data_IF_679154147879
#
_entry.id   IF_679154147879
#
_cell.length_a   1.000
_cell.length_b   1.000
_cell.length_c   1.000
_cell.angle_alpha   90.00
_cell.angle_beta   90.00
_cell.angle_gamma   90.00
#
_symmetry.space_group_name_H-M   'P 1'
#
loop_
_entity.id
_entity.type
_entity.pdbx_description
1 polymer ?
#
# COMPACT_ATOMS: atom_id res chain seq x y z
N UNK A 1 19.42 6.08 -6.48
CA UNK A 1 19.53 5.25 -5.49
C UNK A 1 18.80 4.08 -6.16
N UNK A 2 19.37 3.17 -5.08
CA UNK A 2 18.80 2.01 -5.48
C UNK A 2 17.19 2.09 -4.57
N UNK A 3 16.31 0.99 -5.30
CA UNK A 3 15.28 0.31 -4.66
C UNK A 3 14.69 -0.99 -5.11
N UNK A 4 14.50 -1.52 -3.61
CA UNK A 4 14.19 -3.43 -3.69
C UNK A 4 15.58 -3.57 -3.56
N UNK A 5 16.89 -3.00 -2.81
CA UNK A 5 18.22 -3.39 -3.10
C UNK A 5 18.37 -4.51 -2.19
N UNK A 6 18.89 -5.50 -2.90
CA UNK A 6 19.19 -7.07 -2.19
C UNK A 6 18.03 -8.05 -3.12
N UNK A 7 16.95 -7.57 -3.68
CA UNK A 7 15.74 -8.27 -4.04
C UNK A 7 16.38 -8.70 -5.74
N UNK A 8 15.23 -9.54 -5.95
CA UNK A 8 15.60 -10.00 -7.70
C UNK A 8 15.25 -8.87 -8.76
N UNK A 9 14.06 -7.90 -8.01
CA UNK A 9 13.39 -6.96 -8.89
C UNK A 9 14.27 -5.79 -8.35
N UNK A 10 15.52 -5.29 -8.00
CA UNK A 10 16.26 -4.38 -7.98
C UNK A 10 16.62 -3.59 -8.80
N UNK A 11 16.14 -2.51 -8.88
CA UNK A 11 16.38 -1.22 -9.40
C UNK A 11 16.68 -0.13 -9.09
N UNK A 12 16.58 0.95 -9.90
CA UNK A 12 16.84 2.58 -9.41
C UNK A 12 16.00 3.37 -9.37
N UNK A 13 15.90 4.62 -8.62
CA UNK A 13 14.75 5.87 -8.63
C UNK A 13 14.62 6.31 -10.52
N UNK A 14 15.51 6.29 -11.01
CA UNK A 14 16.02 6.74 -12.33
C UNK A 14 15.34 6.35 -13.31
N UNK A 15 15.78 4.59 -13.38
CA UNK A 15 15.00 3.47 -14.39
C UNK A 15 13.45 3.83 -13.57
N UNK A 16 12.55 3.84 -12.89
CA UNK A 16 11.30 3.81 -12.44
C UNK A 16 10.76 4.73 -13.13
N UNK A 17 11.69 6.46 -12.68
CA UNK A 17 11.03 7.28 -13.24
C UNK A 17 11.66 7.69 -15.14
N UNK A 18 11.90 7.01 -15.22
CA UNK A 18 12.03 7.10 -17.04
C UNK A 18 11.01 5.46 -17.74
N UNK A 19 10.47 5.18 -16.96
CA UNK A 19 9.20 4.04 -17.23
C UNK A 19 8.38 5.06 -18.05
N UNK A 20 7.69 5.16 -18.97
CA UNK A 20 6.79 6.52 -19.03
C UNK A 20 5.49 5.66 -19.03
N UNK A 21 5.43 4.15 -19.18
CA UNK A 21 4.39 3.35 -18.99
C UNK A 21 3.81 3.11 -17.08
N UNK A 22 4.78 2.44 -16.70
CA UNK A 22 4.59 2.74 -15.37
C UNK A 22 4.36 4.23 -14.35
N UNK A 23 4.84 5.47 -15.01
CA UNK A 23 4.31 6.90 -14.56
C UNK A 23 3.25 7.29 -15.35
N UNK A 24 2.75 6.89 -16.68
CA UNK A 24 1.32 7.03 -16.71
C UNK A 24 0.63 6.00 -16.39
N UNK A 25 0.78 4.70 -15.87
CA UNK A 25 -0.43 4.27 -15.30
C UNK A 25 -0.87 4.86 -13.62
N UNK A 26 0.39 5.31 -12.62
CA UNK A 26 0.38 5.91 -11.33
C UNK A 26 -0.92 7.34 -11.60
N UNK A 27 -1.12 7.65 -12.69
CA UNK A 27 -2.18 8.65 -12.77
C UNK A 27 -3.34 8.27 -13.06
N UNK A 28 -3.47 7.02 -13.89
CA UNK A 28 -4.65 6.29 -13.76
C UNK A 28 -4.97 5.84 -12.54
N UNK A 29 -4.35 5.13 -11.83
CA UNK A 29 -4.73 4.32 -10.56
C UNK A 29 -4.85 5.89 -9.11
N UNK A 30 -4.06 6.69 -9.03
CA UNK A 30 -4.45 7.93 -8.64
C UNK A 30 -5.63 8.55 -9.07
N UNK A 31 -5.95 8.48 -10.23
CA UNK A 31 -8.03 9.06 -10.80
C UNK A 31 -8.98 8.19 -10.10
N UNK A 32 -8.68 6.77 -9.82
CA UNK A 32 -9.67 5.59 -9.44
C UNK A 32 -9.30 5.82 -7.77
N UNK A 33 -8.27 6.33 -7.50
CA UNK A 33 -7.91 6.01 -5.81
C UNK A 33 -8.95 7.22 -5.19
N UNK A 34 -8.54 8.83 -5.86
CA UNK A 34 -9.19 9.56 -5.82
C UNK A 34 -10.98 9.80 -5.92
N UNK A 35 -11.35 9.04 -6.79
CA UNK A 35 -12.72 8.43 -7.01
C UNK A 35 -13.47 7.61 -6.06
N UNK A 36 -13.18 6.84 -5.57
CA UNK A 36 -13.00 6.51 -3.82
C UNK A 36 -13.21 6.80 -3.19
N UNK A 37 -11.96 8.23 -2.97
CA UNK A 37 -11.97 8.61 -1.81
C UNK A 37 -13.33 9.90 -1.91
N UNK A 38 -13.27 10.86 -2.95
CA UNK A 38 -14.62 11.50 -2.91
C UNK A 38 -15.97 10.51 -2.67
N UNK A 39 -16.04 9.29 -3.16
CA UNK A 39 -17.79 8.52 -2.71
C UNK A 39 -17.28 8.24 -1.48
N UNK A 40 -16.15 8.01 -0.60
CA UNK A 40 -15.95 7.77 0.79
C UNK A 40 -16.58 9.19 1.79
N UNK A 41 -16.29 10.19 0.94
CA UNK A 41 -16.46 11.60 1.98
C UNK A 41 -17.99 11.62 1.78
N UNK A 42 -18.61 11.46 0.78
CA UNK A 42 -20.34 11.42 0.27
C UNK A 42 -20.68 10.68 1.21
N UNK A 43 -20.59 9.17 1.39
CA UNK A 43 -21.11 7.99 1.65
C UNK A 43 -21.15 7.77 3.15
N UNK A 44 -19.79 8.33 3.91
CA UNK A 44 -19.49 8.05 5.38
C UNK A 44 -19.24 9.18 6.13
N UNK A 45 -19.56 10.73 5.89
CA UNK A 45 -19.48 11.84 5.98
C UNK A 45 -18.18 12.13 6.33
N UNK A 46 -17.18 11.78 5.57
CA UNK A 46 -15.70 12.02 6.13
C UNK A 46 -15.33 13.49 5.08
N UNK A 47 -13.81 13.99 5.59
CA UNK A 47 -13.06 15.07 5.13
C UNK A 47 -11.84 14.78 4.65
N UNK A 48 -11.49 15.91 4.24
CA UNK A 48 -9.74 15.62 3.66
C UNK A 48 -8.47 15.24 5.17
N UNK A 49 -9.34 15.57 6.02
CA UNK A 49 -9.07 15.53 7.19
C UNK A 49 -8.85 14.12 7.65
N UNK A 50 -9.47 13.16 7.27
CA UNK A 50 -9.79 11.85 8.00
C UNK A 50 -9.08 11.08 6.66
N UNK A 51 -8.03 11.05 5.65
CA UNK A 51 -7.45 10.55 5.05
C UNK A 51 -6.15 11.07 5.22
N UNK A 52 -5.36 9.51 4.90
CA UNK A 52 -3.62 9.87 5.54
C UNK A 52 -3.07 9.11 3.66
N UNK A 53 -2.42 9.97 3.19
CA UNK A 53 -1.65 9.13 1.95
C UNK A 53 -0.48 8.53 2.60
N UNK A 54 -0.35 7.46 1.78
CA UNK A 54 0.70 6.58 1.98
C UNK A 54 1.64 6.52 0.61
N UNK A 55 2.87 6.33 0.76
CA UNK A 55 3.54 5.85 -0.93
C UNK A 55 3.44 4.58 -1.11
N UNK A 56 3.11 4.34 -2.43
CA UNK A 56 2.59 3.04 -2.85
C UNK A 56 2.63 3.11 -4.65
N UNK A 57 3.54 2.87 -5.29
CA UNK A 57 2.99 2.74 -6.78
C UNK A 57 2.15 1.15 -7.21
N UNK A 58 1.89 1.51 -8.38
CA UNK A 58 1.05 0.81 -9.00
C UNK A 58 1.13 -0.08 -10.36
N UNK A 59 1.28 -1.46 -11.30
CA UNK A 59 1.53 -1.42 -12.27
C UNK A 59 0.12 -2.18 -12.84
N UNK A 60 0.24 -2.46 -14.11
CA UNK A 60 -1.05 -3.39 -14.68
C UNK A 60 -0.06 -5.07 -14.83
N UNK A 61 -1.66 -5.64 -14.54
CA UNK A 61 -1.78 -7.12 -15.20
C UNK A 61 -0.88 -7.41 -15.97
N UNK A 62 -0.15 -7.95 -16.90
CA UNK A 62 0.23 -8.18 -18.72
C UNK A 62 -0.76 -9.38 -18.55
N UNK A 63 -1.38 -9.97 -19.74
CA UNK A 63 -1.33 -11.00 -19.90
C UNK A 63 -0.52 -12.10 -19.78
N UNK A 64 -1.03 -13.49 -19.70
CA UNK A 64 -0.20 -14.35 -19.14
C UNK A 64 0.99 -14.88 -17.95
N UNK A 65 0.59 -14.28 -17.05
CA UNK A 65 1.17 -14.21 -15.70
C UNK A 65 0.67 -15.06 -14.87
N UNK A 66 -0.40 -16.15 -15.37
CA UNK A 66 -0.91 -16.85 -14.48
C UNK A 66 -2.41 -16.26 -14.09
N UNK A 67 -2.46 -15.40 -14.21
CA UNK A 67 -3.77 -14.52 -13.58
C UNK A 67 -4.08 -13.58 -15.15
N UNK A 68 -3.68 -14.14 -15.80
CA UNK A 68 -4.86 -13.68 -17.30
C UNK A 68 -5.35 -12.22 -16.93
N UNK A 69 -5.32 -10.95 -17.32
CA UNK A 69 -6.26 -10.21 -17.20
C UNK A 69 -7.41 -10.36 -17.72
N UNK A 70 -7.73 -11.28 -18.66
CA UNK A 70 -8.98 -11.53 -19.91
C UNK A 70 -9.34 -10.29 -20.30
N UNK A 71 -8.64 -9.13 -20.38
CA UNK A 71 -9.12 -8.06 -21.25
C UNK A 71 -9.71 -7.07 -19.81
N UNK A 72 -9.46 -7.22 -18.43
CA UNK A 72 -9.84 -6.46 -17.56
C UNK A 72 -8.79 -5.60 -16.91
N UNK A 73 -8.98 -4.66 -16.87
CA UNK A 73 -8.12 -3.52 -16.29
C UNK A 73 -7.62 -3.60 -14.88
N UNK A 74 -6.89 -4.39 -14.59
CA UNK A 74 -6.48 -4.83 -13.40
C UNK A 74 -4.96 -4.16 -12.63
N UNK A 75 -4.46 -3.85 -11.52
CA UNK A 75 -3.61 -3.23 -10.81
C UNK A 75 -2.89 -4.39 -9.97
N UNK A 76 -1.83 -4.50 -9.97
CA UNK A 76 -1.04 -4.86 -8.44
C UNK A 76 -0.01 -3.93 -8.14
N UNK A 77 0.48 -4.17 -6.71
CA UNK A 77 1.23 -3.11 -6.14
C UNK A 77 2.58 -3.92 -7.06
N UNK A 78 3.53 -2.42 -7.52
CA UNK A 78 4.54 -2.28 -7.76
C UNK A 78 5.70 -2.33 -6.59
N UNK A 79 5.51 -1.75 -5.34
CA UNK A 79 6.05 -2.26 -4.16
C UNK A 79 4.98 -2.57 -3.64
N UNK A 80 6.01 -3.10 -1.88
CA UNK A 80 4.78 -3.91 -1.19
C UNK A 80 3.83 -3.18 -0.48
N UNK A 81 2.28 -2.78 -0.74
CA UNK A 81 2.05 -2.00 -0.60
C UNK A 81 1.46 -1.54 0.90
N UNK A 82 2.01 -0.34 1.67
CA UNK A 82 2.42 -0.05 2.97
C UNK A 82 0.40 -0.16 3.62
N UNK A 83 -0.20 0.37 2.62
CA UNK A 83 -1.90 0.35 3.15
C UNK A 83 -2.65 -1.46 3.25
N UNK A 84 -1.89 -2.26 2.98
CA UNK A 84 -2.39 -3.48 2.66
C UNK A 84 -1.48 -3.63 4.46
N UNK A 85 -2.03 -3.41 5.69
CA UNK A 85 -1.23 -3.42 6.92
C UNK A 85 -1.70 -4.26 8.08
N UNK A 86 -1.82 -4.70 8.86
CA UNK A 86 -2.39 -5.47 9.93
C UNK A 86 -2.42 -4.25 10.95
N UNK A 87 -3.44 -4.28 11.69
CA UNK A 87 -3.65 -3.44 12.96
C UNK A 87 -3.72 -4.28 13.91
N UNK A 88 -3.55 -4.28 15.16
CA UNK A 88 -3.34 -4.81 16.26
C UNK A 88 -3.06 -4.08 17.69
N UNK A 89 -4.63 -3.28 17.92
CA UNK A 89 -4.59 -2.09 18.85
C UNK A 89 -3.91 -1.06 18.45
N UNK A 90 -3.08 -0.59 19.28
CA UNK A 90 -1.70 0.49 18.60
C UNK A 90 -0.68 0.04 17.52
N UNK A 91 -0.54 -1.34 17.39
CA UNK A 91 0.60 -1.42 16.83
C UNK A 91 -0.10 -1.63 14.74
N UNK A 92 0.60 -1.24 14.29
CA UNK A 92 1.04 -1.27 12.67
C UNK A 92 1.80 -2.13 12.83
N UNK A 93 1.56 -3.58 11.93
CA UNK A 93 2.30 -4.00 11.34
C UNK A 93 2.29 -3.84 9.67
N UNK A 94 3.13 -2.80 9.16
CA UNK A 94 3.19 -2.21 7.72
C UNK A 94 4.05 -3.79 6.94
N UNK A 95 3.75 -3.53 5.54
CA UNK A 95 4.70 -3.86 4.67
C UNK A 95 6.09 -3.44 4.19
N UNK A 96 6.99 -3.79 4.72
CA UNK A 96 8.39 -3.28 3.91
C UNK A 96 8.24 -2.45 2.96
N UNK A 97 8.04 -1.70 2.59
CA UNK A 97 7.74 -0.75 0.94
C UNK A 97 9.19 -1.12 0.16
N UNK A 98 10.20 -1.24 0.58
CA UNK A 98 11.43 -1.34 0.52
C UNK A 98 12.00 -0.46 -0.79
N UNK A 99 12.09 0.90 -0.25
CA UNK A 99 12.27 1.77 -1.28
C UNK A 99 13.92 2.38 -1.40
N UNK A 100 13.94 3.50 -1.77
CA UNK A 100 15.01 3.71 -2.31
C UNK A 100 15.47 4.66 -0.96
N UNK A 101 17.16 4.24 -0.42
CA UNK A 101 17.70 4.42 0.97
C UNK A 101 18.75 6.12 -0.09
N UNK A 102 18.20 6.60 1.24
CA UNK A 102 19.29 8.08 1.63
C UNK A 102 19.66 7.48 2.88
N UNK A 103 20.62 7.89 2.86
CA UNK A 103 21.83 7.53 4.36
C UNK A 103 21.43 6.33 4.91
N UNK A 104 21.15 5.20 4.32
CA UNK A 104 20.84 4.59 4.66
C UNK A 104 19.87 3.75 5.17
N UNK A 105 18.69 5.19 5.09
CA UNK A 105 17.41 5.20 5.21
C UNK A 105 16.41 4.88 4.34
N UNK A 106 15.50 4.34 4.13
CA UNK A 106 14.27 3.74 3.59
C UNK A 106 13.49 4.99 3.28
N UNK A 107 13.54 6.23 2.14
CA UNK A 107 12.69 7.03 1.77
C UNK A 107 11.16 6.70 2.11
N UNK A 108 10.46 5.64 1.77
CA UNK A 108 9.40 5.39 1.89
C UNK A 108 9.11 5.21 3.11
N UNK A 109 9.77 4.59 4.04
CA UNK A 109 9.41 4.21 5.51
C UNK A 109 9.37 5.41 5.94
N UNK A 110 10.32 6.36 5.58
CA UNK A 110 10.03 7.59 6.26
C UNK A 110 8.96 8.54 6.26
N UNK A 111 8.68 8.33 5.02
CA UNK A 111 7.85 8.96 4.80
C UNK A 111 5.92 8.54 5.32
N UNK A 112 6.05 7.44 5.70
CA UNK A 112 5.12 6.73 6.03
C UNK A 112 4.93 6.74 7.82
N UNK A 113 5.99 7.51 8.31
CA UNK A 113 6.06 7.32 9.45
C UNK A 113 5.98 9.04 9.80
N UNK A 114 6.30 9.68 8.90
CA UNK A 114 5.62 11.52 8.88
C UNK A 114 4.49 11.31 8.42
N UNK A 115 3.66 10.80 7.91
CA UNK A 115 2.58 10.24 7.32
C UNK A 115 1.56 10.38 8.78
N UNK A 116 1.67 9.14 9.60
CA UNK A 116 1.23 8.70 10.29
C UNK A 116 1.70 9.69 12.06
N UNK A 117 2.42 10.48 12.20
CA UNK A 117 2.81 11.37 13.09
C UNK A 117 2.04 11.33 13.82
N UNK A 118 2.02 11.50 15.42
CA UNK A 118 1.15 11.87 15.87
C UNK A 118 -0.21 11.44 16.01
N UNK A 119 -0.65 10.59 15.40
CA UNK A 119 -1.79 9.89 15.74
C UNK A 119 -1.50 8.53 16.71
N UNK A 120 -0.79 8.26 17.48
CA UNK A 120 -0.18 7.33 18.33
C UNK A 120 -0.02 6.15 18.22
N UNK A 121 0.17 5.61 17.27
CA UNK A 121 0.45 3.98 16.08
C UNK A 121 2.23 3.75 16.77
N UNK A 122 2.12 2.27 16.95
CA UNK A 122 3.76 1.96 17.35
C UNK A 122 3.73 1.44 15.78
N UNK A 123 5.12 1.55 15.02
CA UNK A 123 5.18 0.98 13.70
C UNK A 123 6.06 -0.24 13.70
N UNK A 124 5.82 -1.34 12.47
CA UNK A 124 6.43 -2.68 12.50
C UNK A 124 6.49 -2.61 10.67
N UNK A 125 7.85 -2.38 10.62
CA UNK A 125 8.04 -3.00 9.24
C UNK A 125 8.49 -4.15 8.49
N UNK A 126 7.54 -4.88 7.88
CA UNK A 126 7.31 -6.12 8.16
C UNK A 126 7.95 -6.43 6.49
N UNK A 127 9.23 -7.43 6.12
CA UNK A 127 9.55 -8.01 5.27
C UNK A 127 8.23 -8.78 4.77
N UNK A 128 7.64 -9.10 3.77
CA UNK A 128 6.67 -9.96 3.54
C UNK A 128 6.85 -10.25 1.74
N UNK A 129 8.28 -9.55 1.05
CA UNK A 129 8.16 -9.62 -0.24
C UNK A 129 8.17 -10.80 -1.07
N UNK A 130 8.98 -11.56 -0.78
CA UNK A 130 9.43 -12.94 -0.91
C UNK A 130 7.78 -13.95 -1.07
N UNK A 131 7.45 -13.68 0.69
CA UNK A 131 6.05 -14.30 1.23
C UNK A 131 4.57 -14.10 0.79
N UNK A 132 4.47 -13.15 -0.04
CA UNK A 132 3.18 -12.72 -0.28
C UNK A 132 3.55 -11.72 -1.13
N UNK A 133 4.30 -10.38 -0.84
CA UNK A 133 4.10 -9.25 -2.76
C UNK A 133 4.63 -10.23 -3.45
N UNK A 134 5.50 -11.06 -4.19
CA UNK A 134 5.98 -11.93 -4.96
C UNK A 134 4.46 -12.77 -5.50
N UNK A 135 3.28 -13.14 -4.99
CA UNK A 135 2.50 -13.59 -5.17
C UNK A 135 1.16 -12.51 -4.59
N UNK A 136 1.36 -11.42 -5.34
CA UNK A 136 0.06 -10.44 -5.10
C UNK A 136 -0.37 -9.78 -4.24
N UNK A 137 -0.02 -10.09 -3.01
CA UNK A 137 -0.90 -9.87 -1.33
C UNK A 137 0.17 -9.70 -0.48
N UNK A 138 0.04 -9.20 0.59
CA UNK A 138 0.55 -8.25 1.77
C UNK A 138 0.25 -8.99 2.95
N UNK A 139 1.28 -7.62 4.19
CA UNK A 139 0.77 -8.94 5.41
C UNK A 139 -0.96 -8.84 5.57
N UNK A 140 -1.79 -8.30 5.47
CA UNK A 140 -3.49 -8.04 6.00
C UNK A 140 -3.48 -9.14 5.07
N UNK A 141 -3.88 -9.69 3.60
CA UNK A 141 -3.60 -10.96 2.99
C UNK A 141 -3.49 -11.94 3.10
N UNK A 142 -2.65 -12.27 4.43
CA UNK A 142 -1.96 -13.45 4.69
C UNK A 142 -2.59 -13.94 6.61
N UNK A 143 -3.27 -12.64 6.72
CA UNK A 143 -3.77 -12.54 8.58
C UNK A 143 -4.89 -12.51 8.52
N UNK A 144 -5.64 -13.06 9.80
CA UNK A 144 -6.92 -12.16 9.89
C UNK A 144 -6.96 -12.29 11.96
N UNK A 145 -7.78 -11.05 12.11
CA UNK A 145 -8.05 -10.91 13.32
C UNK A 145 -8.99 -10.86 13.84
N UNK A 146 -9.29 -11.47 15.13
CA UNK A 146 -10.40 -11.55 16.29
C UNK A 146 -10.36 -10.73 16.89
N UNK A 147 -11.92 -9.82 16.65
CA UNK A 147 -12.20 -7.92 17.99
C UNK A 147 -12.97 -8.01 18.69
N UNK A 148 -12.74 -7.42 20.02
CA UNK A 148 -13.78 -7.10 20.40
C UNK A 148 -15.19 -6.50 20.01
N UNK A 149 -16.49 -7.26 19.92
CA UNK A 149 -17.51 -6.52 19.66
C UNK A 149 -17.70 -5.35 20.11
N UNK A 150 -18.77 -5.03 19.21
CA UNK A 150 -19.41 -3.30 19.84
C UNK A 150 -20.04 -3.14 21.05
N UNK A 151 -20.25 -2.65 21.78
CA UNK A 151 -20.69 -2.52 23.57
C UNK A 151 -22.20 -1.93 23.10
N UNK A 152 -22.68 -1.50 21.83
CA UNK A 152 -23.56 -1.08 21.30
C UNK A 152 -24.27 -2.60 21.04
N UNK A 153 -25.79 -3.06 20.72
CA UNK A 153 -26.41 -4.30 20.78
C UNK A 153 -26.58 -4.14 19.25
N UNK A 154 -27.13 -4.59 18.29
CA UNK A 154 -27.43 -4.54 16.91
C UNK A 154 -28.58 -4.00 16.60
N UNK A 155 -29.48 -4.77 17.61
CA UNK A 155 -30.98 -4.95 17.38
C UNK A 155 -31.38 -3.53 17.97
N UNK A 156 -30.23 -2.45 18.47
CA UNK A 156 -30.63 -1.10 19.44
C UNK A 156 -30.46 -0.21 18.47
N UNK A 157 -29.69 -0.45 17.58
CA UNK A 157 -29.16 0.48 16.19
C UNK A 157 -30.38 1.16 15.47
#
# INVERSE_FOLDING_TARGET
SLVFEGRDAETTVSEILANDDLMNYQDLAQARIDSVRETLKVSAGLTDGDFVEVPVLYEYIVEGGGWGSNGVDMAVAYNPGIQNLVIADTTLFIPDPEGPKRNGLDVWQEQTRESLSGLGFELHFVDVFRSYHEQFGEAHCGTNLERTPSMTPWWEM
#
